data_IF_169590649272
#
_entry.id   IF_169590649272
#
_cell.length_a   1.000
_cell.length_b   1.000
_cell.length_c   1.000
_cell.angle_alpha   90.00
_cell.angle_beta   90.00
_cell.angle_gamma   90.00
#
_symmetry.space_group_name_H-M   'P 1'
#
loop_
_entity.id
_entity.type
_entity.pdbx_description
1 polymer ?
#
# COMPACT_ATOMS: atom_id res chain seq x y z
N UNK A 1 10.01 -18.51 8.81
CA UNK A 1 10.03 -18.35 7.91
C UNK A 1 9.65 -17.08 7.03
N UNK A 2 8.59 -16.91 7.16
CA UNK A 2 7.54 -16.11 6.55
C UNK A 2 8.03 -14.63 7.17
N UNK A 3 8.54 -14.32 8.87
CA UNK A 3 8.03 -13.27 9.27
C UNK A 3 8.85 -12.78 9.03
N UNK A 4 10.40 -13.06 8.95
CA UNK A 4 11.38 -12.61 8.45
C UNK A 4 11.49 -11.81 6.87
N UNK A 5 10.87 -12.27 5.62
CA UNK A 5 10.69 -12.11 4.53
C UNK A 5 10.01 -11.02 4.40
N UNK A 6 8.35 -10.96 5.51
CA UNK A 6 7.77 -9.94 5.28
C UNK A 6 7.90 -8.39 5.97
N UNK A 7 9.00 -8.69 6.78
CA UNK A 7 9.76 -7.51 7.44
C UNK A 7 11.14 -6.68 6.54
N UNK A 8 11.44 -7.62 5.52
CA UNK A 8 12.41 -7.12 4.26
C UNK A 8 11.61 -6.32 3.34
N UNK A 9 10.45 -7.17 3.40
CA UNK A 9 10.05 -6.40 2.09
C UNK A 9 9.36 -5.29 2.38
N UNK A 10 8.70 -4.98 3.85
CA UNK A 10 8.09 -3.81 4.43
C UNK A 10 9.07 -3.08 4.04
N UNK A 11 10.63 -2.94 4.59
CA UNK A 11 11.58 -1.98 5.08
C UNK A 11 12.00 -1.93 3.31
N UNK A 12 12.55 -2.59 2.57
CA UNK A 12 12.93 -2.22 1.32
C UNK A 12 11.88 -1.22 0.21
N UNK A 13 10.83 -1.38 0.92
CA UNK A 13 9.89 -1.16 0.55
C UNK A 13 9.11 0.68 0.93
N UNK A 14 9.83 0.59 2.02
CA UNK A 14 9.46 1.96 2.45
C UNK A 14 10.87 3.30 1.62
N UNK A 15 11.80 2.29 1.55
CA UNK A 15 13.09 3.09 1.25
C UNK A 15 13.15 2.85 -0.06
N UNK A 16 12.53 2.04 -0.91
CA UNK A 16 11.88 2.25 -2.38
C UNK A 16 10.91 3.61 -2.13
N UNK A 17 9.99 3.89 -1.61
CA UNK A 17 9.28 4.82 -1.62
C UNK A 17 9.48 6.47 -1.34
N UNK A 18 10.52 6.39 -0.87
CA UNK A 18 11.36 7.41 -0.32
C UNK A 18 12.22 7.85 -1.39
N UNK A 19 12.82 7.14 -2.04
CA UNK A 19 13.44 7.25 -3.31
C UNK A 19 12.52 7.61 -4.65
N UNK A 20 11.28 7.59 -5.23
CA UNK A 20 10.78 7.74 -5.37
C UNK A 20 10.04 8.71 -5.34
N UNK A 21 9.86 9.28 -4.43
CA UNK A 21 9.53 10.62 -3.59
C UNK A 21 10.38 11.71 -3.80
N UNK A 22 11.55 11.45 -3.71
CA UNK A 22 12.63 12.41 -3.86
C UNK A 22 13.25 12.50 -5.68
N UNK A 23 12.78 11.22 -6.05
CA UNK A 23 12.67 10.84 -7.86
C UNK A 23 11.90 12.13 -8.35
N UNK A 24 10.67 11.77 -7.85
CA UNK A 24 9.59 12.93 -8.34
C UNK A 24 9.43 14.70 -8.00
N UNK A 25 9.98 14.53 -6.70
CA UNK A 25 10.31 15.77 -5.97
C UNK A 25 11.04 16.52 -7.04
N UNK A 26 12.49 16.04 -7.55
CA UNK A 26 13.42 16.22 -8.24
C UNK A 26 12.93 16.46 -9.72
N UNK A 27 11.93 15.91 -10.04
CA UNK A 27 11.32 15.84 -11.18
C UNK A 27 10.57 17.09 -11.63
N UNK A 28 9.77 17.27 -10.63
CA UNK A 28 9.05 18.65 -10.01
C UNK A 28 9.41 19.75 -10.33
N UNK A 29 11.32 19.79 -9.98
CA UNK A 29 11.71 21.18 -9.88
C UNK A 29 12.41 21.55 -11.26
N UNK A 30 12.23 20.67 -12.23
CA UNK A 30 13.01 20.71 -13.34
C UNK A 30 12.04 20.20 -14.78
N UNK A 31 11.06 21.61 -14.85
CA UNK A 31 9.67 21.27 -16.06
C UNK A 31 10.66 21.60 -17.88
N UNK A 32 11.46 22.04 -17.76
CA UNK A 32 12.49 22.45 -18.87
C UNK A 32 13.08 21.41 -19.73
N UNK A 33 13.09 19.96 -19.32
CA UNK A 33 14.00 18.75 -19.45
C UNK A 33 13.32 17.70 -20.77
N UNK A 34 12.00 17.56 -20.91
CA UNK A 34 10.87 16.71 -21.60
C UNK A 34 9.78 17.09 -22.63
N UNK A 35 9.70 17.51 -23.38
CA UNK A 35 8.59 17.33 -24.27
C UNK A 35 8.80 17.03 -25.55
N UNK A 36 8.35 15.73 -25.43
CA UNK A 36 8.58 14.50 -26.70
C UNK A 36 7.45 14.12 -27.68
N UNK A 37 7.03 14.28 -28.93
CA UNK A 37 5.91 13.33 -29.32
C UNK A 37 6.15 11.96 -29.56
N UNK A 38 5.53 11.47 -28.91
CA UNK A 38 5.17 10.07 -29.59
C UNK A 38 4.03 9.80 -29.80
N UNK A 39 3.89 9.04 -30.68
CA UNK A 39 2.46 8.68 -31.22
C UNK A 39 1.27 9.88 -31.56
N UNK A 40 1.63 11.02 -31.80
CA UNK A 40 0.89 11.92 -31.88
C UNK A 40 0.33 12.07 -30.26
N UNK A 41 1.05 12.12 -29.05
CA UNK A 41 0.67 12.26 -28.05
C UNK A 41 1.95 13.15 -27.68
N UNK A 42 1.72 14.22 -26.61
CA UNK A 42 2.11 15.46 -26.96
C UNK A 42 2.82 14.49 -25.05
N UNK A 43 3.82 14.01 -24.95
CA UNK A 43 4.57 13.71 -22.97
C UNK A 43 5.01 15.22 -22.86
N UNK A 44 4.37 15.46 -22.10
CA UNK A 44 4.46 16.15 -20.34
C UNK A 44 4.99 15.73 -19.42
N UNK A 45 5.97 15.77 -18.66
CA UNK A 45 6.59 15.56 -17.35
C UNK A 45 5.33 15.40 -16.69
N UNK A 46 4.03 15.67 -16.48
CA UNK A 46 3.08 15.58 -15.75
C UNK A 46 2.38 14.38 -16.08
N UNK A 47 2.20 14.11 -17.26
CA UNK A 47 2.10 12.77 -18.61
C UNK A 47 2.56 11.78 -17.58
N UNK A 48 3.78 12.06 -17.44
CA UNK A 48 4.95 10.44 -17.03
C UNK A 48 4.49 10.62 -15.83
N UNK A 49 4.24 11.06 -14.62
CA UNK A 49 4.06 11.32 -13.42
C UNK A 49 2.37 10.74 -13.33
N UNK A 50 1.69 10.88 -14.15
CA UNK A 50 0.30 10.28 -14.06
C UNK A 50 0.08 8.79 -14.18
N UNK A 51 0.92 8.83 -15.31
CA UNK A 51 1.19 6.83 -16.09
C UNK A 51 2.01 6.32 -14.66
N UNK A 52 3.15 6.60 -14.31
CA UNK A 52 3.66 5.83 -12.81
C UNK A 52 2.49 6.04 -11.88
N UNK A 53 1.46 7.30 -11.58
CA UNK A 53 0.83 6.92 -10.34
C UNK A 53 -0.52 5.53 -10.44
N UNK A 54 -0.60 5.55 -11.71
CA UNK A 54 -1.21 4.91 -12.30
C UNK A 54 -0.69 3.08 -12.36
N UNK A 55 0.51 2.93 -12.87
CA UNK A 55 0.77 2.02 -12.35
C UNK A 55 1.02 0.88 -11.08
N UNK A 56 1.62 2.57 -10.18
CA UNK A 56 1.79 1.91 -9.02
C UNK A 56 0.29 1.33 -8.28
N UNK A 57 -1.32 2.42 -8.72
CA UNK A 57 -2.38 2.39 -8.35
C UNK A 57 -2.68 0.61 -8.65
N UNK A 58 -2.27 0.38 -10.29
CA UNK A 58 -3.07 -1.25 -10.15
C UNK A 58 -2.37 -1.93 -9.76
N UNK A 59 -0.89 -1.53 -9.32
CA UNK A 59 0.12 -2.88 -8.72
C UNK A 59 -0.90 -3.03 -7.54
N UNK A 60 -0.75 -2.75 -6.88
CA UNK A 60 -1.91 -2.90 -5.64
C UNK A 60 -2.74 -4.32 -5.98
N UNK A 61 -3.72 -4.28 -7.34
CA UNK A 61 -4.14 -5.97 -7.86
C UNK A 61 -3.50 -6.83 -7.94
N UNK A 62 -2.14 -6.19 -8.30
CA UNK A 62 -1.20 -8.08 -8.09
C UNK A 62 -0.94 -8.20 -7.09
N UNK A 63 -0.49 -7.63 -6.54
CA UNK A 63 0.23 -7.91 -5.27
C UNK A 63 -0.86 -9.08 -4.57
N UNK A 64 -2.20 -8.26 -4.63
CA UNK A 64 -3.68 -8.89 -4.01
C UNK A 64 -3.78 -10.15 -4.57
N UNK A 65 -3.73 -10.30 -5.85
CA UNK A 65 -3.97 -11.55 -6.55
C UNK A 65 -2.81 -12.37 -5.96
N UNK A 66 -1.69 -12.28 -6.12
CA UNK A 66 -0.80 -12.90 -5.57
C UNK A 66 -1.13 -13.80 -4.48
N UNK A 67 -1.18 -13.17 -3.64
CA UNK A 67 -1.45 -13.34 -1.91
C UNK A 67 -2.87 -14.42 -2.19
N UNK A 68 -3.69 -14.41 -2.55
CA UNK A 68 -4.72 -15.18 -3.01
C UNK A 68 -4.66 -16.63 -3.18
N UNK A 69 -3.67 -16.23 -4.63
CA UNK A 69 -3.33 -17.85 -5.04
C UNK A 69 -2.41 -18.06 -4.11
N UNK A 70 -1.70 -17.70 -3.44
CA UNK A 70 -0.39 -18.04 -2.74
C UNK A 70 -1.68 -18.77 -1.55
N UNK A 71 -2.31 -18.38 -0.72
CA UNK A 71 -2.86 -18.46 0.26
C UNK A 71 -4.08 -19.45 -0.17
N UNK A 72 -4.16 -19.68 -1.30
CA UNK A 72 -5.64 -20.18 -1.75
C UNK A 72 -7.38 -19.67 -0.61
N UNK A 73 -6.90 -18.50 -0.40
CA UNK A 73 -8.36 -17.49 0.07
C UNK A 73 -8.23 -16.07 -0.04
N UNK A 74 -8.97 -15.74 0.00
CA UNK A 74 -9.69 -14.56 -0.65
C UNK A 74 -9.08 -13.12 0.79
N UNK A 75 -7.00 -12.94 0.25
CA UNK A 75 -7.10 -11.78 1.67
C UNK A 75 -6.37 -10.54 0.72
N UNK A 76 -6.32 -9.33 1.47
CA UNK A 76 -5.82 -8.25 1.46
C UNK A 76 -4.72 -7.98 2.37
N UNK A 77 -3.67 -8.02 1.42
CA UNK A 77 -2.51 -7.80 2.43
C UNK A 77 -2.25 -6.42 2.73
N UNK A 78 -1.64 -5.89 4.08
CA UNK A 78 -0.98 -4.66 4.20
C UNK A 78 -0.67 -4.06 3.42
N UNK A 79 0.19 -4.30 2.34
CA UNK A 79 0.99 -3.64 1.44
C UNK A 79 -0.25 -2.86 -0.04
N UNK A 80 -1.32 -3.54 -0.13
CA UNK A 80 -2.41 -3.28 -0.60
C UNK A 80 -2.78 -1.61 -0.21
N UNK A 81 -3.04 -1.77 0.93
CA UNK A 81 -3.49 -0.36 1.79
C UNK A 81 -2.46 0.97 1.34
N UNK A 82 -1.08 0.63 1.13
CA UNK A 82 -0.02 1.13 1.34
C UNK A 82 0.28 1.79 -0.04
N UNK A 83 0.09 0.83 -1.17
CA UNK A 83 0.19 1.35 -2.61
C UNK A 83 -0.87 1.96 -3.24
N UNK A 84 -1.93 1.77 -2.32
CA UNK A 84 -3.30 2.36 -2.84
C UNK A 84 -3.35 3.92 -2.52
N UNK A 85 -2.51 4.01 -1.31
CA UNK A 85 -2.43 5.49 -0.44
C UNK A 85 -1.60 6.17 -1.34
N UNK A 86 -0.16 5.65 -1.91
CA UNK A 86 0.65 6.05 -2.39
C UNK A 86 0.29 6.49 -4.02
N UNK A 87 0.22 5.35 -4.58
CA UNK A 87 -0.55 6.01 -5.82
C UNK A 87 -1.40 6.71 -6.02
N UNK A 88 -2.75 7.14 -5.34
CA UNK A 88 -3.64 7.39 -4.87
C UNK A 88 -3.01 9.17 -5.27
N UNK A 89 -2.34 9.35 -4.20
CA UNK A 89 -1.32 10.56 -3.47
C UNK A 89 -0.93 11.14 -5.21
N UNK A 90 0.03 10.17 -6.19
CA UNK A 90 0.33 10.53 -7.16
C UNK A 90 -0.24 10.93 -8.25
N UNK A 91 -1.63 10.29 -8.37
CA UNK A 91 -2.75 10.57 -9.00
C UNK A 91 -3.40 12.02 -8.55
N UNK A 92 -3.45 12.06 -7.24
CA UNK A 92 -4.55 13.07 -6.70
C UNK A 92 -3.27 14.37 -7.18
N UNK A 93 -1.52 14.35 -6.96
CA UNK A 93 -1.03 15.44 -7.68
C UNK A 93 -1.18 15.93 -9.06
N UNK A 94 -1.32 14.60 -9.53
CA UNK A 94 -1.63 14.95 -11.23
C UNK A 94 -2.99 15.49 -11.76
N UNK A 95 -3.62 15.29 -10.74
CA UNK A 95 -5.73 15.33 -10.51
C UNK A 95 -5.55 17.06 -10.55
N UNK A 96 -4.69 17.72 -9.38
CA UNK A 96 -4.34 19.17 -9.05
C UNK A 96 -4.18 20.18 -10.70
N UNK A 97 -2.88 19.29 -10.65
CA UNK A 97 -2.05 20.11 -11.96
C UNK A 97 -2.96 20.23 -13.03
N UNK A 98 -3.72 18.94 -13.95
CA UNK A 98 -4.68 19.02 -14.56
C UNK A 98 -6.20 20.12 -13.89
N UNK A 99 -6.70 20.57 -12.94
CA UNK A 99 -7.39 20.84 -12.49
C UNK A 99 -8.96 20.20 -13.10
N UNK A 100 -8.61 18.92 -11.97
CA UNK A 100 -9.53 18.02 -13.14
C UNK A 100 -10.60 17.52 -11.58
N UNK A 101 -11.56 18.29 -11.25
CA UNK A 101 -12.31 18.37 -10.36
C UNK A 101 -12.57 17.20 -9.69
N UNK A 102 -13.16 16.28 -10.88
CA UNK A 102 -13.98 14.56 -10.64
C UNK A 102 -13.01 13.85 -9.90
N UNK A 103 -11.52 13.95 -10.66
CA UNK A 103 -10.60 13.03 -10.17
C UNK A 103 -9.95 13.55 -8.69
N UNK A 104 -9.80 14.74 -8.68
CA UNK A 104 -9.40 15.43 -7.27
C UNK A 104 -9.91 14.64 -6.04
N UNK A 105 -11.89 14.84 -6.25
CA UNK A 105 -13.02 14.73 -5.50
C UNK A 105 -12.83 12.95 -4.92
N UNK A 106 -12.84 12.29 -6.28
CA UNK A 106 -12.48 10.85 -6.35
C UNK A 106 -11.21 10.40 -5.52
N UNK A 107 -10.20 10.70 -5.79
CA UNK A 107 -9.01 10.16 -5.07
C UNK A 107 -9.16 11.04 -4.05
N UNK A 108 -9.45 11.76 -3.47
CA UNK A 108 -9.86 12.25 -2.03
C UNK A 108 -10.57 11.31 -0.62
N UNK A 109 -11.88 11.11 -1.97
CA UNK A 109 -13.08 10.48 -0.96
C UNK A 109 -12.03 8.86 -0.73
N UNK A 110 -11.22 8.52 -1.86
CA UNK A 110 -10.67 7.05 -1.25
C UNK A 110 -9.68 6.95 -0.25
N UNK A 111 -9.60 8.64 0.21
CA UNK A 111 -8.21 8.66 1.34
C UNK A 111 -9.04 7.90 2.54
N UNK A 112 -10.22 7.78 2.79
CA UNK A 112 -11.15 7.56 3.94
C UNK A 112 -10.88 6.21 4.03
N UNK A 113 -11.19 4.92 3.49
CA UNK A 113 -11.03 3.83 3.57
C UNK A 113 -9.39 3.02 4.21
N UNK A 114 -8.90 3.63 3.38
CA UNK A 114 -7.41 3.44 3.24
C UNK A 114 -6.74 3.42 4.27
N UNK A 115 -7.12 4.84 4.96
CA UNK A 115 -6.64 5.19 6.02
C UNK A 115 -7.34 4.59 7.24
N UNK A 116 -8.50 4.11 7.46
CA UNK A 116 -9.29 3.55 8.31
C UNK A 116 -8.62 2.09 8.05
N UNK A 117 -8.49 1.21 6.79
CA UNK A 117 -8.01 0.31 6.92
C UNK A 117 -6.82 -0.27 7.64
N UNK A 118 -5.37 1.04 7.12
CA UNK A 118 -4.39 1.13 8.03
C UNK A 118 -4.32 1.13 9.26
N UNK A 119 -5.39 2.17 9.80
CA UNK A 119 -5.32 2.29 11.35
C UNK A 119 -5.53 0.71 12.20
N UNK A 120 -6.89 -0.17 11.52
CA UNK A 120 -6.90 -1.24 11.80
C UNK A 120 -6.50 -2.06 11.86
N UNK A 121 -5.81 -2.54 10.84
CA UNK A 121 -4.12 -3.21 10.89
C UNK A 121 -3.30 -3.11 11.66
N UNK A 122 -2.84 -1.91 12.00
CA UNK A 122 -2.04 -1.86 12.79
C UNK A 122 -2.47 -2.13 14.38
N UNK A 123 -3.57 -1.77 14.79
CA UNK A 123 -4.37 -1.78 15.79
C UNK A 123 -4.16 -3.51 16.11
N UNK A 124 -4.78 -4.22 15.55
CA UNK A 124 -4.98 -5.38 14.86
C UNK A 124 -3.47 -6.24 15.43
N UNK A 125 -2.45 -5.78 14.77
CA UNK A 125 -0.87 -6.02 14.99
C UNK A 125 -0.39 -5.97 15.96
N UNK A 126 -0.92 -4.71 16.93
CA UNK A 126 -0.24 -4.41 18.37
C UNK A 126 -0.93 -5.27 19.22
N UNK A 127 -2.36 -5.91 18.51
CA UNK A 127 -2.97 -6.27 19.88
C UNK A 127 -2.81 -7.99 19.66
N UNK A 128 -1.71 -8.40 18.78
CA UNK A 128 -1.44 -9.61 18.68
C UNK A 128 -1.08 -10.61 20.30
N UNK A 129 -1.40 -12.06 20.47
CA UNK A 129 -1.11 -12.47 21.90
C UNK A 129 -0.05 -13.67 21.30
N UNK A 130 0.80 -13.93 22.00
CA UNK A 130 1.57 -15.00 21.59
C UNK A 130 1.11 -15.90 23.00
N UNK A 131 0.87 -16.82 22.53
CA UNK A 131 0.67 -18.30 23.15
C UNK A 131 1.75 -18.98 23.93
N UNK A 132 1.30 -19.18 25.20
CA UNK A 132 2.33 -19.40 26.29
C UNK A 132 2.90 -20.96 26.06
N UNK A 133 2.12 -21.38 25.03
CA UNK A 133 2.59 -23.30 25.04
C UNK A 133 3.69 -23.24 23.78
N UNK A 134 3.06 -22.63 22.86
CA UNK A 134 3.88 -23.10 21.31
C UNK A 134 4.74 -21.85 21.21
N UNK A 135 4.52 -20.65 21.63
CA UNK A 135 4.81 -19.11 20.99
C UNK A 135 4.38 -18.87 19.52
N UNK A 136 3.11 -19.16 19.05
CA UNK A 136 2.36 -18.91 18.08
C UNK A 136 1.70 -17.44 18.42
N UNK A 137 1.87 -16.60 17.21
CA UNK A 137 1.05 -15.13 17.37
C UNK A 137 -0.06 -15.76 17.06
N UNK A 138 -0.81 -14.83 17.98
CA UNK A 138 -2.74 -15.16 17.57
C UNK A 138 -2.92 -13.82 17.46
N UNK A 139 -4.33 -13.80 16.65
CA UNK A 139 -5.12 -12.36 16.19
C UNK A 139 -6.24 -12.57 18.53
N UNK A 140 -6.18 -11.23 18.70
CA UNK A 140 -7.16 -10.78 20.13
C UNK A 140 -8.22 -11.62 20.01
N UNK A 141 -9.22 -11.85 18.87
CA UNK A 141 -10.28 -12.45 19.05
C UNK A 141 -10.29 -13.77 19.14
N UNK A 142 -9.12 -14.92 19.65
CA UNK A 142 -8.61 -16.01 19.82
C UNK A 142 -9.00 -16.54 21.17
N UNK A 143 -9.95 -17.54 21.38
CA UNK A 143 -9.84 -17.67 23.33
C UNK A 143 -8.56 -19.03 22.94
N UNK A 144 -8.42 -19.97 21.90
CA UNK A 144 -7.53 -20.77 21.53
C UNK A 144 -6.28 -21.01 20.46
N UNK A 145 -5.59 -21.29 20.68
CA UNK A 145 -4.66 -21.03 20.26
C UNK A 145 -4.85 -22.77 19.04
N UNK A 146 -5.12 -21.84 17.43
CA UNK A 146 -5.04 -22.77 16.35
C UNK A 146 -4.02 -24.06 16.11
N UNK A 147 -2.56 -23.76 16.58
CA UNK A 147 -1.77 -24.66 16.58
C UNK A 147 -1.51 -25.44 17.91
N UNK A 148 -1.88 -25.40 18.99
CA UNK A 148 -1.64 -26.14 20.14
C UNK A 148 -2.81 -26.46 21.04
N UNK A 149 -4.08 -25.82 20.39
CA UNK A 149 -5.32 -26.12 21.81
C UNK A 149 -4.89 -25.21 23.06
N UNK A 150 -3.92 -24.48 23.40
CA UNK A 150 -3.47 -24.02 25.02
C UNK A 150 -4.86 -22.35 24.15
N UNK A 151 -5.09 -22.48 25.81
CA UNK A 151 -6.05 -21.12 26.25
C UNK A 151 -5.06 -19.91 25.70
N UNK A 152 -5.46 -18.61 25.47
CA UNK A 152 -5.28 -17.58 24.99
C UNK A 152 -5.32 -16.89 26.20
N UNK A 153 -5.28 -16.37 27.36
CA UNK A 153 -5.68 -15.55 28.74
C UNK A 153 -6.39 -15.05 28.26
N UNK A 154 -7.17 -14.27 29.06
CA UNK A 154 -7.97 -13.35 29.12
C UNK A 154 -7.48 -11.72 28.69
N UNK A 155 -8.21 -11.16 27.78
CA UNK A 155 -7.33 -9.69 27.23
C UNK A 155 -7.80 -9.20 28.67
N UNK A 156 -7.21 -7.96 28.91
CA UNK A 156 -7.54 -6.49 29.59
C UNK A 156 -8.27 -5.77 28.80
#
# INVERSE_FOLDING_TARGET
MAGVMVKRICGNFLQSLCILLSMIASIILNPLLFNVRFLGIEWHLWKVIGWAGTLIFFSRFLVQWYATERQKKVVVPQAFWWLSLCGSLVLLSYAIHKRDSVFIVGQALSWVPYLRNLFIHRKNKAAQVTCSGCGTLNPPSHQFCPSCGGVLGPHP
#
